data_IF_778936621002
#
_entry.id   IF_778936621002
#
_cell.length_a   1.000
_cell.length_b   1.000
_cell.length_c   1.000
_cell.angle_alpha   90.00
_cell.angle_beta   90.00
_cell.angle_gamma   90.00
#
_symmetry.space_group_name_H-M   'P 1'
#
loop_
_entity.id
_entity.type
_entity.pdbx_description
1 polymer ?
#
# COMPACT_ATOMS: atom_id res chain seq x y z
N UNK A 1 14.67 9.12 43.64
CA UNK A 1 15.45 9.00 42.20
C UNK A 1 15.12 7.75 41.47
N UNK A 2 13.87 7.00 41.80
CA UNK A 2 13.53 5.98 40.85
C UNK A 2 12.27 6.45 39.56
N UNK A 3 11.97 7.68 39.76
CA UNK A 3 10.89 7.92 38.57
C UNK A 3 11.40 8.18 37.21
N UNK A 4 12.37 8.85 37.17
CA UNK A 4 12.82 9.35 35.77
C UNK A 4 13.31 7.59 34.95
N UNK A 5 14.30 6.96 35.37
CA UNK A 5 14.43 5.58 34.91
C UNK A 5 13.78 4.95 34.32
N UNK A 6 12.02 5.04 34.94
CA UNK A 6 11.08 4.00 34.36
C UNK A 6 10.17 4.98 33.16
N UNK A 7 10.19 5.93 33.23
CA UNK A 7 9.76 6.95 32.08
C UNK A 7 10.76 6.64 31.04
N UNK A 8 12.00 6.56 31.07
CA UNK A 8 13.15 6.31 29.66
C UNK A 8 12.74 5.16 29.23
N UNK A 9 12.87 4.25 30.26
CA UNK A 9 12.53 2.85 29.35
C UNK A 9 11.27 2.60 29.01
N UNK A 10 10.27 2.85 29.13
CA UNK A 10 8.79 3.02 28.78
C UNK A 10 8.62 3.77 27.29
N UNK A 11 9.56 4.66 27.08
CA UNK A 11 9.41 5.68 26.34
C UNK A 11 10.55 4.76 24.97
N UNK A 12 11.24 4.54 25.46
CA UNK A 12 12.48 3.47 24.30
C UNK A 12 11.46 2.29 23.54
N UNK A 13 10.54 1.90 24.63
CA UNK A 13 10.13 0.28 23.97
C UNK A 13 8.80 1.15 23.36
N UNK A 14 8.25 1.85 23.20
CA UNK A 14 7.10 2.43 22.27
C UNK A 14 7.67 3.29 21.28
N UNK A 15 8.66 3.27 21.22
CA UNK A 15 9.60 3.98 19.86
C UNK A 15 10.13 3.11 19.05
N UNK A 16 10.71 2.17 19.65
CA UNK A 16 11.05 0.78 19.07
C UNK A 16 9.97 -0.28 18.04
N UNK A 17 8.54 -0.18 18.98
CA UNK A 17 7.69 -0.77 18.39
C UNK A 17 6.88 -0.22 17.22
N UNK A 18 7.33 0.98 17.05
CA UNK A 18 6.80 2.13 16.11
C UNK A 18 7.77 1.70 14.60
N UNK A 19 8.72 1.80 14.89
CA UNK A 19 9.51 1.52 13.49
C UNK A 19 8.82 0.58 12.66
N UNK A 20 8.84 -1.19 12.74
CA UNK A 20 7.84 -2.24 11.90
C UNK A 20 6.71 -1.84 11.34
N UNK A 21 5.94 -0.31 11.87
CA UNK A 21 4.64 -0.43 11.77
C UNK A 21 5.24 0.93 10.71
N UNK A 22 6.41 1.81 10.86
CA UNK A 22 6.39 2.67 10.03
C UNK A 22 7.11 1.92 8.29
N UNK A 23 7.64 0.88 8.64
CA UNK A 23 7.92 0.53 6.98
C UNK A 23 6.61 -0.45 7.21
N UNK A 24 5.60 -0.80 7.50
CA UNK A 24 4.54 -1.09 6.86
C UNK A 24 4.04 0.31 6.50
N UNK A 25 3.98 1.11 6.74
CA UNK A 25 3.28 2.59 5.77
C UNK A 25 4.39 2.44 4.52
N UNK A 26 5.68 2.39 4.59
CA UNK A 26 6.12 2.47 3.35
C UNK A 26 5.61 1.37 2.41
N UNK A 27 6.03 0.21 2.27
CA UNK A 27 5.29 -1.28 1.81
C UNK A 27 4.02 -0.90 1.16
N UNK A 28 3.18 0.41 2.09
CA UNK A 28 1.98 0.55 1.70
C UNK A 28 1.71 1.52 0.16
N UNK A 29 2.95 1.96 0.36
CA UNK A 29 3.63 3.46 -0.94
C UNK A 29 3.43 2.59 -2.44
N UNK A 30 3.42 1.46 -2.50
CA UNK A 30 3.54 0.88 -3.67
C UNK A 30 2.01 0.90 -4.35
N UNK A 31 0.87 0.60 -3.45
CA UNK A 31 -0.56 1.07 -4.01
C UNK A 31 -0.35 2.26 -5.31
N UNK A 32 0.64 3.62 -4.91
CA UNK A 32 -0.20 4.41 -5.63
C UNK A 32 0.73 4.35 -6.96
N UNK A 33 1.52 3.47 -6.81
CA UNK A 33 2.51 3.43 -8.27
C UNK A 33 1.82 2.56 -9.04
N UNK A 34 0.45 1.95 -8.64
CA UNK A 34 -0.31 1.28 -9.06
C UNK A 34 -0.41 1.51 -11.18
N UNK A 35 -0.78 3.08 -11.08
CA UNK A 35 -0.64 3.92 -12.00
C UNK A 35 0.28 3.73 -12.98
N UNK A 36 1.59 4.52 -12.25
CA UNK A 36 2.86 4.09 -13.64
C UNK A 36 3.57 2.76 -13.26
N UNK A 37 3.14 1.85 -12.40
CA UNK A 37 3.36 0.39 -13.29
C UNK A 37 2.58 -0.36 -14.40
N UNK A 38 1.45 -0.07 -14.27
CA UNK A 38 0.50 -0.50 -15.99
C UNK A 38 0.79 0.58 -16.88
N UNK A 39 1.13 1.61 -16.96
CA UNK A 39 2.03 2.18 -18.05
C UNK A 39 3.21 0.96 -18.84
N UNK A 40 4.00 0.81 -17.66
CA UNK A 40 5.03 -0.03 -18.19
C UNK A 40 4.89 -1.71 -18.65
N UNK A 41 3.60 -2.12 -17.97
CA UNK A 41 3.16 -3.00 -17.99
C UNK A 41 2.31 -3.30 -20.03
N UNK A 42 1.66 -1.87 -20.00
CA UNK A 42 1.33 -1.12 -21.46
C UNK A 42 2.32 -1.93 -22.66
N UNK A 43 3.20 -1.24 -22.18
CA UNK A 43 4.49 -1.37 -23.31
C UNK A 43 4.84 -2.88 -23.42
N UNK A 44 5.24 -3.38 -22.48
CA UNK A 44 5.78 -4.93 -22.48
C UNK A 44 4.55 -5.73 -22.67
N UNK A 45 3.58 -5.88 -22.79
CA UNK A 45 2.04 -6.68 -22.93
C UNK A 45 1.22 -6.41 -24.25
N UNK A 46 1.85 -4.89 -24.63
CA UNK A 46 1.10 -4.54 -26.39
C UNK A 46 -0.47 -4.40 -25.79
N UNK A 47 -1.03 -3.79 -24.60
CA UNK A 47 -2.36 -3.86 -24.01
C UNK A 47 -2.46 -2.04 -24.61
N UNK A 48 -4.12 -2.31 -24.88
CA UNK A 48 -4.62 -1.17 -25.47
C UNK A 48 -4.95 -0.48 -24.01
N UNK A 49 -5.02 0.95 -23.54
CA UNK A 49 -5.27 2.14 -22.59
C UNK A 49 -6.46 1.06 -21.98
N UNK A 50 -7.74 0.55 -22.41
CA UNK A 50 -8.65 0.60 -21.55
C UNK A 50 -8.15 -0.66 -20.64
N UNK A 51 -7.25 -2.02 -21.29
CA UNK A 51 -6.83 -2.89 -20.64
C UNK A 51 -5.90 -2.48 -19.67
N UNK A 52 -4.81 -1.63 -19.71
CA UNK A 52 -3.95 -1.03 -19.02
C UNK A 52 -4.37 -0.48 -17.63
N UNK A 53 -5.23 0.07 -17.51
CA UNK A 53 -5.89 1.41 -16.93
C UNK A 53 -7.24 0.11 -16.01
N UNK A 54 -7.23 -1.13 -16.27
CA UNK A 54 -8.17 -2.21 -15.86
C UNK A 54 -6.67 -2.50 -14.31
N UNK A 55 -5.63 -2.83 -14.31
CA UNK A 55 -4.94 -2.58 -13.40
C UNK A 55 -5.31 -2.01 -11.80
N UNK A 56 -5.12 -0.90 -12.19
CA UNK A 56 -5.23 0.27 -11.00
C UNK A 56 -6.54 0.22 -10.70
N UNK A 57 -7.48 0.05 -11.65
CA UNK A 57 -9.43 -0.07 -11.15
C UNK A 57 -9.65 -1.53 -10.71
N UNK A 58 -8.56 -2.51 -10.42
CA UNK A 58 -8.91 -3.74 -9.99
C UNK A 58 -8.52 -4.03 -8.20
N UNK A 59 -7.57 -2.85 -8.47
CA UNK A 59 -6.89 -3.19 -7.16
C UNK A 59 -7.89 -1.99 -6.36
N UNK A 60 -8.32 -0.91 -6.68
CA UNK A 60 -8.84 -0.04 -5.90
C UNK A 60 -10.74 -0.77 -5.58
N UNK A 61 -11.04 -1.45 -6.38
CA UNK A 61 -12.29 -2.23 -6.60
C UNK A 61 -12.73 -3.11 -5.24
N UNK A 62 -10.97 -3.86 -5.03
CA UNK A 62 -10.75 -4.93 -3.67
C UNK A 62 -10.70 -3.84 -2.43
N UNK A 63 -10.37 -2.70 -2.62
CA UNK A 63 -10.89 -2.01 -1.10
C UNK A 63 -12.12 -1.22 -1.06
N UNK A 64 -13.27 -1.33 -1.91
CA UNK A 64 -14.46 -1.10 -1.54
C UNK A 64 -14.94 -2.50 -1.45
N UNK A 65 -14.44 -3.61 -1.51
CA UNK A 65 -15.08 -4.91 -1.05
C UNK A 65 -14.45 -4.90 0.74
N UNK A 66 -13.26 -5.08 0.55
CA UNK A 66 -12.45 -5.61 1.75
C UNK A 66 -12.49 -4.18 3.07
N UNK A 67 -12.54 -3.03 3.08
CA UNK A 67 -12.62 -2.05 3.63
C UNK A 67 -13.59 -2.35 5.14
N UNK A 68 -14.59 -2.41 4.64
CA UNK A 68 -16.32 -2.99 5.43
C UNK A 68 -15.86 -4.34 6.71
N UNK A 69 -15.38 -5.71 5.61
CA UNK A 69 -14.99 -6.55 6.18
C UNK A 69 -14.01 -6.59 6.64
N UNK A 70 -12.90 -5.55 6.55
CA UNK A 70 -11.15 -5.82 7.48
C UNK A 70 -11.75 -5.27 8.83
N UNK A 71 -12.57 -4.16 8.93
CA UNK A 71 -13.21 -3.58 10.33
C UNK A 71 -13.69 -4.79 11.69
N UNK A 72 -14.68 -5.90 10.88
CA UNK A 72 -14.83 -7.10 11.48
C UNK A 72 -13.57 -7.72 11.73
N UNK A 73 -13.15 -8.16 10.85
CA UNK A 73 -11.65 -9.02 10.64
C UNK A 73 -10.88 -8.49 12.25
N UNK A 74 -10.54 -7.36 12.16
CA UNK A 74 -9.53 -6.71 13.14
C UNK A 74 -10.28 -6.56 14.31
N UNK A 75 -11.44 -6.59 14.80
CA UNK A 75 -12.33 -7.08 15.83
C UNK A 75 -12.45 -8.59 16.67
N UNK A 76 -11.75 -9.60 15.43
CA UNK A 76 -12.12 -10.56 15.78
C UNK A 76 -10.59 -11.12 16.19
N UNK A 77 -9.74 -10.64 15.89
CA UNK A 77 -8.12 -11.31 15.44
C UNK A 77 -7.44 -10.06 15.91
N UNK A 78 -7.55 -9.07 15.93
CA UNK A 78 -6.80 -7.90 16.88
C UNK A 78 -6.48 -7.39 15.70
N UNK A 79 -5.72 -5.77 15.78
CA UNK A 79 -5.24 -4.57 15.23
C UNK A 79 -3.94 -5.68 14.60
N UNK A 80 -2.85 -5.40 15.17
CA UNK A 80 -1.69 -6.48 14.90
C UNK A 80 -1.46 -7.64 13.97
N UNK A 81 -2.56 -8.18 14.30
CA UNK A 81 -2.60 -9.69 13.06
C UNK A 81 -3.28 -8.97 11.85
N UNK A 82 -4.11 -8.08 12.09
CA UNK A 82 -5.01 -7.92 11.26
C UNK A 82 -3.98 -6.90 10.02
N UNK A 83 -3.07 -6.00 10.45
CA UNK A 83 -2.23 -5.47 10.15
C UNK A 83 -0.93 -6.53 9.55
N UNK A 84 -0.18 -7.28 10.72
CA UNK A 84 0.21 -8.55 9.71
C UNK A 84 -0.15 -9.45 8.64
N UNK A 85 -1.16 -9.41 8.75
CA UNK A 85 -1.88 -10.37 7.41
C UNK A 85 -1.78 -9.22 5.97
N UNK A 86 -1.92 -8.60 6.68
CA UNK A 86 -2.00 -7.21 5.43
C UNK A 86 -0.71 -7.22 4.55
N UNK A 87 -0.11 -6.89 5.39
CA UNK A 87 1.80 -6.90 5.00
C UNK A 87 2.42 -8.15 4.45
N UNK A 88 1.69 -9.58 4.85
CA UNK A 88 2.20 -10.98 4.00
C UNK A 88 1.55 -11.24 3.01
N UNK A 89 -0.05 -10.18 2.66
CA UNK A 89 -0.81 -10.60 1.71
C UNK A 89 -0.20 -9.82 0.58
N UNK A 90 0.43 -8.57 0.65
CA UNK A 90 1.38 -7.06 0.07
C UNK A 90 2.33 -7.46 -0.27
N UNK A 91 3.17 -8.87 0.55
CA UNK A 91 4.54 -9.37 0.37
C UNK A 91 4.59 -10.07 -0.81
N UNK A 92 3.47 -10.84 -0.74
CA UNK A 92 3.06 -12.04 -1.55
C UNK A 92 3.03 -11.67 -3.31
N UNK A 93 1.80 -11.16 -2.50
CA UNK A 93 1.10 -10.10 -4.09
C UNK A 93 2.75 -9.18 -4.82
N UNK A 94 3.55 -8.53 -4.49
CA UNK A 94 4.70 -8.68 -5.11
C UNK A 94 5.62 -9.68 -5.35
N UNK A 95 5.71 -10.60 -4.71
CA UNK A 95 6.88 -11.58 -5.34
C UNK A 95 5.93 -12.49 -7.01
N UNK A 96 5.30 -12.72 -6.87
CA UNK A 96 4.27 -13.08 -7.86
C UNK A 96 4.72 -12.82 -9.18
N UNK A 97 5.22 -11.14 -9.57
CA UNK A 97 5.78 -10.88 -10.30
C UNK A 97 7.10 -10.94 -10.83
N UNK A 98 7.48 -11.33 -10.10
CA UNK A 98 9.14 -12.02 -10.25
C UNK A 98 9.31 -13.37 -11.12
N UNK A 99 8.50 -13.89 -10.90
CA UNK A 99 7.92 -15.09 -11.81
C UNK A 99 7.51 -15.18 -12.93
N UNK A 100 7.25 -14.20 -13.47
CA UNK A 100 6.59 -14.27 -14.28
C UNK A 100 7.25 -14.37 -15.88
N UNK A 101 8.97 -14.26 -16.04
CA UNK A 101 9.66 -14.93 -16.78
C UNK A 101 9.65 -16.33 -16.87
N UNK A 102 9.12 -16.97 -15.83
CA UNK A 102 9.23 -18.48 -16.20
C UNK A 102 7.96 -18.61 -16.48
N UNK A 103 6.83 -17.98 -16.97
CA UNK A 103 5.85 -18.29 -17.14
C UNK A 103 5.92 -18.83 -18.83
N UNK A 104 5.16 -19.72 -19.45
CA UNK A 104 5.17 -20.33 -21.25
C UNK A 104 5.18 -18.88 -21.83
N UNK A 105 3.66 -18.57 -21.79
CA UNK A 105 3.35 -17.74 -22.73
C UNK A 105 2.91 -16.52 -22.04
N UNK A 106 2.86 -15.40 -22.69
CA UNK A 106 2.53 -13.79 -22.50
C UNK A 106 0.95 -14.16 -21.61
N UNK A 107 0.24 -15.05 -22.24
CA UNK A 107 -0.96 -14.64 -21.46
C UNK A 107 -0.81 -15.10 -20.16
N UNK A 108 -0.46 -16.27 -19.81
CA UNK A 108 0.13 -16.89 -18.49
C UNK A 108 1.12 -15.66 -17.71
N UNK A 109 1.42 -14.96 -18.31
CA UNK A 109 2.31 -13.66 -17.72
C UNK A 109 1.03 -13.01 -17.25
N UNK A 110 0.46 -12.20 -17.84
CA UNK A 110 -0.68 -11.50 -17.50
C UNK A 110 -2.32 -12.04 -16.70
N UNK A 111 -1.95 -13.24 -16.37
CA UNK A 111 -2.59 -13.75 -15.19
C UNK A 111 -2.26 -14.19 -14.49
N UNK A 112 -0.74 -14.05 -14.07
CA UNK A 112 0.06 -13.83 -12.93
C UNK A 112 -0.27 -12.49 -12.41
N UNK A 113 0.00 -11.31 -13.48
CA UNK A 113 -0.26 -9.62 -12.92
C UNK A 113 -1.51 -9.41 -12.35
N UNK A 114 -2.84 -9.93 -12.86
CA UNK A 114 -3.94 -9.95 -12.54
C UNK A 114 -4.13 -10.54 -10.81
N UNK A 115 -3.84 -11.63 -10.69
CA UNK A 115 -3.69 -12.36 -9.48
C UNK A 115 -2.63 -11.07 -8.76
N UNK A 116 -2.00 -10.80 -9.06
CA UNK A 116 -0.75 -10.11 -8.34
C UNK A 116 -1.74 -8.68 -7.97
N UNK A 117 -2.15 -8.45 -8.27
CA UNK A 117 -2.80 -6.39 -8.25
C UNK A 117 -3.64 -7.18 -7.53
N UNK A 118 -4.36 -8.08 -7.81
CA UNK A 118 -5.86 -8.53 -7.20
C UNK A 118 -5.64 -8.68 -5.56
N UNK A 119 -4.45 -9.38 -5.83
CA UNK A 119 -3.83 -9.40 -3.94
C UNK A 119 -3.22 -8.44 -3.17
N UNK A 120 -2.43 -7.43 -4.15
CA UNK A 120 -2.07 -6.42 -3.50
C UNK A 120 -2.79 -5.54 -3.17
N UNK A 121 -4.77 -5.10 -4.28
CA UNK A 121 -5.47 -4.47 -3.56
C UNK A 121 -6.39 -5.14 -2.83
N UNK A 122 -6.21 -6.36 -2.56
CA UNK A 122 -6.69 -6.93 -0.80
C UNK A 122 -5.46 -6.80 0.30
N UNK A 123 -4.61 -7.36 -0.09
CA UNK A 123 -3.74 -6.46 0.84
C UNK A 123 -3.35 -4.95 1.26
N UNK A 124 -3.61 -4.35 0.46
CA UNK A 124 -3.22 -2.85 0.97
C UNK A 124 -4.91 -2.26 1.77
N UNK A 125 -5.86 -2.80 1.38
CA UNK A 125 -7.11 -2.28 1.77
C UNK A 125 -7.13 -3.03 3.44
N UNK A 126 -7.17 -3.99 3.34
CA UNK A 126 -6.79 -4.32 4.80
C UNK A 126 -5.52 -3.53 5.44
N UNK A 127 -4.41 -3.25 4.92
CA UNK A 127 -3.83 -2.37 5.58
C UNK A 127 -4.09 -0.79 5.52
N UNK A 128 -4.68 -0.53 5.02
CA UNK A 128 -5.43 1.17 5.19
C UNK A 128 -5.86 1.14 6.10
N UNK A 129 -7.33 0.04 6.35
CA UNK A 129 -8.52 0.31 7.57
C UNK A 129 -7.31 -0.32 8.57
N UNK A 130 -6.21 -0.99 8.69
CA UNK A 130 -5.82 -1.48 10.05
C UNK A 130 -4.44 -0.92 10.63
N UNK A 131 -4.06 -0.03 9.69
CA UNK A 131 -2.78 0.29 10.56
C UNK A 131 -2.74 1.99 11.45
N UNK A 132 -3.70 2.72 11.30
CA UNK A 132 -4.71 3.42 11.91
C UNK A 132 -5.65 3.23 13.02
N UNK A 133 -5.77 2.42 13.28
CA UNK A 133 -6.30 2.09 14.47
C UNK A 133 -5.17 1.45 15.63
N UNK A 134 -4.09 0.80 14.54
CA UNK A 134 -2.67 0.10 15.24
C UNK A 134 -1.62 1.09 16.03
N UNK A 135 -1.80 2.22 15.29
CA UNK A 135 -1.11 3.28 15.68
C UNK A 135 -1.72 3.97 16.63
N UNK A 136 -2.90 4.51 16.39
CA UNK A 136 -3.61 5.22 17.67
C UNK A 136 -3.42 3.88 19.09
N UNK A 137 -3.41 2.89 19.09
CA UNK A 137 -3.13 2.16 19.88
C UNK A 137 -2.11 2.28 20.84
N UNK A 138 -0.93 2.03 19.96
CA UNK A 138 0.20 2.42 20.41
C UNK A 138 1.00 3.95 20.96
N UNK A 139 0.28 4.64 20.57
CA UNK A 139 1.16 6.11 20.65
C UNK A 139 -0.31 6.95 21.64
N UNK A 140 0.20 7.37 22.87
CA UNK A 140 -0.28 8.10 23.50
C UNK A 140 0.74 9.65 23.57
N UNK A 141 -0.42 10.20 23.13
CA UNK A 141 -0.70 11.92 23.12
C UNK A 141 -0.57 12.94 21.98
N UNK A 142 0.48 12.19 20.69
CA UNK A 142 1.04 12.64 19.97
C UNK A 142 0.57 11.61 18.34
N UNK A 143 -0.65 11.21 18.70
CA UNK A 143 -1.51 10.89 17.76
C UNK A 143 -1.30 11.29 15.96
N UNK A 144 -1.96 12.76 15.86
CA UNK A 144 -2.16 13.23 14.58
C UNK A 144 -0.49 13.11 14.03
N UNK A 145 0.54 13.83 15.20
CA UNK A 145 2.21 13.78 14.09
C UNK A 145 2.36 12.84 13.74
N UNK A 146 2.29 11.40 14.67
CA UNK A 146 2.64 10.00 14.42
C UNK A 146 1.90 9.52 13.43
N UNK A 147 0.56 9.65 12.69
CA UNK A 147 -0.20 9.32 11.75
C UNK A 147 0.36 9.94 10.50
N UNK A 148 1.06 11.57 10.63
CA UNK A 148 0.89 12.08 9.32
C UNK A 148 2.51 11.68 9.05
N UNK A 149 3.26 11.38 10.30
CA UNK A 149 4.73 10.82 10.06
C UNK A 149 4.64 9.43 8.99
N UNK A 150 3.94 8.51 9.23
CA UNK A 150 3.64 7.51 8.74
C UNK A 150 2.91 7.59 7.18
N UNK A 151 2.40 9.11 7.19
CA UNK A 151 1.77 8.68 5.83
C UNK A 151 2.80 9.74 5.12
N UNK A 152 3.60 10.16 5.57
CA UNK A 152 5.05 10.97 4.60
C UNK A 152 5.69 10.00 4.60
N UNK A 153 6.27 9.06 5.45
CA UNK A 153 6.77 7.48 5.08
C UNK A 153 5.99 6.83 3.93
N UNK A 154 4.93 6.76 3.58
CA UNK A 154 4.32 6.35 2.62
C UNK A 154 4.53 6.92 1.29
N UNK A 155 4.21 8.36 1.59
CA UNK A 155 5.13 9.50 -0.05
C UNK A 155 6.44 9.29 0.07
N UNK A 156 7.32 9.46 0.73
CA UNK A 156 8.73 8.94 0.81
C UNK A 156 8.73 7.74 -0.70
N UNK A 157 8.50 6.53 -0.22
CA UNK A 157 8.44 5.39 -1.13
C UNK A 157 7.38 5.80 -2.50
N UNK A 158 6.37 6.39 -2.81
CA UNK A 158 5.81 6.60 -3.33
C UNK A 158 6.68 7.12 -4.82
N UNK A 159 7.35 8.25 -4.09
CA UNK A 159 8.30 9.22 -4.49
C UNK A 159 9.65 8.56 -5.24
N UNK A 160 10.07 8.08 -4.53
CA UNK A 160 11.34 7.21 -4.78
C UNK A 160 11.12 6.13 -5.86
N UNK A 161 10.10 4.98 -5.72
CA UNK A 161 9.83 3.96 -6.37
C UNK A 161 9.94 3.94 -8.09
N UNK A 162 9.32 5.08 -8.83
CA UNK A 162 9.63 5.81 -10.22
C UNK A 162 10.56 6.16 -10.15
N UNK A 163 11.17 6.68 -9.44
CA UNK A 163 12.55 7.05 -10.18
C UNK A 163 13.52 5.70 -10.32
N UNK A 164 13.44 4.91 -9.69
CA UNK A 164 14.03 3.06 -9.27
C UNK A 164 13.53 2.37 -10.65
N UNK A 165 11.67 2.11 -11.42
CA UNK A 165 11.67 1.82 -12.08
C UNK A 165 12.40 2.61 -13.32
N UNK A 166 12.32 3.97 -13.56
CA UNK A 166 13.09 4.29 -14.50
C UNK A 166 14.39 4.34 -15.02
N UNK A 167 14.94 4.32 -13.53
CA UNK A 167 16.59 3.87 -13.52
C UNK A 167 16.27 2.32 -14.04
N UNK A 168 15.74 1.54 -13.21
CA UNK A 168 15.78 0.10 -14.06
C UNK A 168 15.40 -0.57 -15.34
N UNK A 169 14.45 0.47 -16.03
CA UNK A 169 13.84 0.59 -17.56
C UNK A 169 15.30 0.72 -18.41
N UNK A 170 16.26 2.25 -17.86
CA UNK A 170 16.75 2.55 -19.15
C UNK A 170 18.23 2.43 -18.92
N UNK A 171 18.37 0.85 -17.93
CA UNK A 171 19.77 0.38 -17.60
C UNK A 171 20.19 -0.76 -18.92
N UNK A 172 21.13 -0.26 -19.01
CA UNK A 172 21.52 -1.40 -20.45
C UNK A 172 21.95 -2.36 -20.24
N UNK A 173 22.16 -2.80 -18.64
CA UNK A 173 22.23 -4.14 -18.37
C UNK A 173 21.11 -4.34 -16.66
N UNK A 174 20.27 -4.31 -17.29
CA UNK A 174 19.54 -4.23 -16.02
C UNK A 174 19.74 -5.63 -15.05
N UNK A 175 19.43 -5.14 -13.71
CA UNK A 175 20.21 -6.07 -12.58
C UNK A 175 19.37 -7.30 -12.37
N UNK A 176 19.92 -8.21 -12.56
CA UNK A 176 18.82 -9.68 -12.54
C UNK A 176 18.04 -9.51 -13.58
N UNK A 177 18.19 -8.87 -14.61
CA UNK A 177 16.96 -9.14 -16.01
C UNK A 177 15.74 -8.36 -15.62
N UNK A 178 15.54 -7.81 -14.55
CA UNK A 178 14.43 -7.42 -14.17
C UNK A 178 13.92 -6.31 -14.69
N UNK A 179 14.60 -5.02 -14.91
CA UNK A 179 13.88 -4.03 -15.79
C UNK A 179 12.97 -3.07 -14.80
N UNK A 180 12.10 -2.94 -15.36
CA UNK A 180 11.50 -1.77 -14.43
C UNK A 180 10.39 -2.72 -12.90
N UNK A 181 10.77 -4.22 -13.19
CA UNK A 181 10.49 -4.95 -12.37
C UNK A 181 11.13 -5.10 -10.86
N UNK A 182 12.60 -4.53 -11.34
CA UNK A 182 13.09 -4.33 -10.22
C UNK A 182 12.36 -3.89 -8.29
N UNK A 183 11.37 -2.92 -8.81
CA UNK A 183 10.60 -2.52 -7.87
C UNK A 183 9.62 -3.52 -7.23
N UNK A 184 9.56 -4.30 -7.74
CA UNK A 184 8.80 -5.96 -7.33
C UNK A 184 9.58 -6.11 -6.22
N UNK A 185 11.11 -6.44 -6.56
CA UNK A 185 12.34 -7.12 -5.81
C UNK A 185 12.43 -6.51 -4.69
N UNK A 186 12.58 -4.82 -4.42
CA UNK A 186 12.85 -4.07 -3.58
C UNK A 186 11.56 -4.08 -2.94
N UNK A 187 10.50 -4.13 -3.12
CA UNK A 187 9.25 -3.66 -2.08
C UNK A 187 8.72 -5.40 -1.50
N UNK A 188 8.80 -6.29 -2.41
CA UNK A 188 9.42 -7.41 -1.71
C UNK A 188 10.20 -7.85 -0.54
N UNK A 189 11.37 -7.28 -0.42
CA UNK A 189 12.52 -7.10 -0.07
C UNK A 189 11.93 -6.17 1.56
N UNK A 190 11.32 -5.12 1.18
CA UNK A 190 11.22 -4.52 2.35
C UNK A 190 9.71 -4.89 3.21
N UNK A 191 8.79 -6.08 2.41
CA UNK A 191 7.50 -6.19 3.08
C UNK A 191 8.09 -7.76 3.92
N UNK A 192 9.11 -8.20 3.66
CA UNK A 192 9.78 -9.68 4.28
C UNK A 192 10.54 -8.62 5.35
N UNK A 193 10.81 -7.66 5.32
CA UNK A 193 11.42 -6.90 6.73
C UNK A 193 10.19 -6.82 7.59
N UNK A 194 9.31 -5.96 7.37
CA UNK A 194 7.91 -5.26 7.55
C UNK A 194 7.56 -6.82 8.13
N UNK A 195 7.02 -7.83 7.53
CA UNK A 195 6.62 -8.54 8.20
C UNK A 195 7.36 -9.78 9.37
N UNK A 196 8.46 -10.12 8.94
CA UNK A 196 9.64 -10.34 10.25
C UNK A 196 9.26 -9.50 11.23
N UNK A 197 10.02 -8.59 11.19
CA UNK A 197 9.94 -7.38 12.33
C UNK A 197 8.49 -7.21 12.96
N UNK A 198 7.56 -6.83 12.39
CA UNK A 198 6.10 -7.07 12.89
C UNK A 198 6.15 -8.06 13.14
N UNK A 199 5.88 -9.18 12.74
CA UNK A 199 5.53 -10.48 13.57
C UNK A 199 6.71 -10.82 14.94
N UNK A 200 7.52 -10.56 15.05
CA UNK A 200 8.23 -10.51 16.20
C UNK A 200 8.05 -9.65 17.23
N UNK A 201 7.85 -8.39 16.95
CA UNK A 201 7.44 -7.44 18.14
C UNK A 201 6.47 -7.66 18.86
N UNK A 202 6.69 -7.46 20.26
CA UNK A 202 5.10 -7.86 21.15
C UNK A 202 4.68 -6.52 21.37
N UNK A 203 3.15 -6.75 20.92
CA UNK A 203 2.76 -5.67 21.02
C UNK A 203 0.70 -5.91 21.83
N UNK A 204 1.20 -5.14 22.94
CA UNK A 204 -0.04 -5.69 23.90
C UNK A 204 -1.00 -5.08 23.49
N UNK A 205 -2.62 -5.88 23.20
CA UNK A 205 -3.43 -5.45 22.51
C UNK A 205 -5.11 -5.70 23.49
N UNK A 206 -5.19 -4.34 23.64
CA UNK A 206 -6.70 -3.87 24.74
C UNK A 206 -7.84 -4.78 24.20
N UNK A 207 -8.67 -5.95 24.80
CA UNK A 207 -9.57 -6.08 24.09
C UNK A 207 -10.51 -5.31 23.60
N UNK A 208 -11.02 -5.20 22.75
CA UNK A 208 -12.21 -4.61 21.67
C UNK A 208 -13.31 -4.56 22.73
N UNK A 209 -13.55 -4.12 23.38
CA UNK A 209 -14.41 -3.56 24.40
C UNK A 209 -16.00 -3.49 23.28
N UNK A 210 -17.01 -4.25 22.95
CA UNK A 210 -18.01 -4.37 22.43
C UNK A 210 -18.82 -4.75 21.85
N UNK A 211 -19.96 -5.04 21.36
CA UNK A 211 -20.88 -5.99 20.17
C UNK A 211 -19.69 -5.62 18.77
N UNK A 212 -19.65 -6.17 18.42
CA UNK A 212 -18.76 -5.93 16.72
C UNK A 212 -19.58 -5.47 16.14
N UNK A 213 -19.44 -4.43 15.56
CA UNK A 213 -20.14 -3.61 14.24
C UNK A 213 -20.33 -4.45 13.53
N UNK A 214 -21.51 -4.83 13.26
CA UNK A 214 -22.29 -5.33 11.81
C UNK A 214 -21.98 -4.34 10.25
N UNK A 215 -22.25 -5.06 9.05
CA UNK A 215 -22.02 -4.30 8.02
C UNK A 215 -22.89 -3.09 7.51
N UNK A 216 -24.64 -3.33 8.44
CA UNK A 216 -25.75 -2.38 8.36
C UNK A 216 -25.40 -1.75 9.61
N UNK A 217 -24.39 -1.77 10.58
CA UNK A 217 -24.03 -0.55 10.92
C UNK A 217 -23.15 0.11 11.01
N UNK A 218 -22.20 0.10 9.89
CA UNK A 218 -21.51 0.85 9.24
C UNK A 218 -21.43 1.29 8.18
N UNK A 219 -22.83 1.06 7.41
CA UNK A 219 -23.57 1.94 6.69
C UNK A 219 -24.85 3.03 7.30
N UNK A 220 -24.88 2.65 8.24
CA UNK A 220 -25.62 3.33 9.55
C UNK A 220 -24.78 4.98 9.50
N UNK A 221 -23.77 4.50 9.71
CA UNK A 221 -22.80 5.32 10.16
C UNK A 221 -22.63 7.01 9.51
N UNK A 222 -22.97 6.01 7.68
CA UNK A 222 -23.26 7.62 6.95
C UNK A 222 -24.60 8.51 6.82
N UNK A 223 -25.66 8.01 7.92
CA UNK A 223 -26.63 9.28 8.19
C UNK A 223 -25.67 10.42 8.55
N UNK A 224 -24.60 10.18 9.78
CA UNK A 224 -24.06 11.27 10.06
C UNK A 224 -23.41 12.72 8.88
N UNK A 225 -23.68 13.38 8.86
CA UNK A 225 -23.22 14.33 8.07
C UNK A 225 -21.46 14.72 7.86
N UNK A 226 -21.33 14.63 9.26
CA UNK A 226 -19.69 14.79 9.60
C UNK A 226 -18.98 13.50 8.65
N UNK A 227 -19.69 12.24 8.93
CA UNK A 227 -19.01 11.36 8.33
C UNK A 227 -19.01 11.08 6.59
N UNK A 228 -20.30 11.60 6.28
CA UNK A 228 -20.99 11.44 5.12
C UNK A 228 -19.70 12.40 4.45
N UNK A 229 -19.31 13.40 4.36
CA UNK A 229 -18.73 14.44 4.36
C UNK A 229 -17.25 14.45 3.89
N UNK A 230 -16.70 13.65 5.39
CA UNK A 230 -15.38 13.23 4.82
C UNK A 230 -15.11 11.80 4.17
N UNK A 231 -16.07 11.21 4.13
CA UNK A 231 -16.35 10.03 2.92
C UNK A 231 -16.14 10.59 1.45
N UNK A 232 -16.91 11.55 0.97
CA UNK A 232 -16.84 12.45 -0.08
C UNK A 232 -15.80 12.77 0.02
N UNK A 233 -15.01 13.49 0.74
CA UNK A 233 -13.74 14.30 0.80
C UNK A 233 -12.71 13.16 0.13
N UNK A 234 -12.79 12.22 1.03
CA UNK A 234 -11.47 10.99 0.99
C UNK A 234 -11.71 10.42 -0.69
N UNK A 235 -12.93 10.25 -0.82
CA UNK A 235 -13.17 9.46 -2.14
C UNK A 235 -12.71 10.43 -3.37
N UNK A 236 -13.09 12.21 -3.07
CA UNK A 236 -12.75 13.09 -4.53
C UNK A 236 -11.07 12.90 -4.16
N UNK A 237 -10.75 13.09 -3.11
CA UNK A 237 -8.99 13.45 -2.79
C UNK A 237 -8.50 12.23 -3.88
N UNK A 238 -8.75 10.94 -3.53
CA UNK A 238 -8.12 9.42 -3.82
C UNK A 238 -8.46 9.46 -5.25
N UNK A 239 -9.69 10.09 -5.75
CA UNK A 239 -9.62 9.80 -7.18
C UNK A 239 -9.12 10.96 -7.94
N UNK A 240 -9.02 12.12 -7.71
CA UNK A 240 -7.74 13.04 -8.26
C UNK A 240 -6.47 12.53 -7.91
N UNK A 241 -5.61 12.11 -7.21
CA UNK A 241 -4.38 11.37 -6.72
C UNK A 241 -4.72 10.27 -8.08
N UNK A 242 -5.30 9.18 -8.01
CA UNK A 242 -4.82 8.67 -8.78
C UNK A 242 -5.01 8.54 -10.16
N UNK A 243 -6.37 9.55 -10.53
CA UNK A 243 -6.60 9.88 -11.13
C UNK A 243 -5.13 10.53 -12.42
N UNK A 244 -4.68 11.63 -11.52
CA UNK A 244 -3.65 12.65 -11.97
C UNK A 244 -2.61 11.36 -12.18
N UNK A 245 -2.35 10.58 -11.38
CA UNK A 245 -0.86 9.25 -11.42
C UNK A 245 -0.86 8.69 -12.58
N UNK A 246 -2.60 8.24 -13.29
CA UNK A 246 -2.88 7.59 -14.07
C UNK A 246 -2.79 8.42 -15.93
N UNK A 247 -3.11 9.52 -15.77
CA UNK A 247 -3.46 10.34 -17.19
C UNK A 247 -2.51 11.63 -17.16
N UNK A 248 -1.38 11.95 -16.18
CA UNK A 248 -0.33 13.28 -16.74
C UNK A 248 0.75 12.72 -17.47
N UNK A 249 0.87 11.53 -17.16
CA UNK A 249 1.87 10.65 -18.18
C UNK A 249 2.16 10.98 -19.48
N UNK A 250 1.21 10.38 -19.88
CA UNK A 250 0.10 10.14 -21.32
C UNK A 250 -0.61 11.87 -21.87
N UNK A 251 -0.82 12.44 -20.92
CA UNK A 251 -1.53 13.68 -21.42
C UNK A 251 0.12 14.72 -21.62
N UNK A 252 1.50 14.43 -20.69
CA UNK A 252 2.94 14.90 -21.23
C UNK A 252 3.28 14.54 -22.36
N UNK A 253 3.34 13.27 -22.74
CA UNK A 253 3.63 12.55 -23.89
C UNK A 253 3.25 13.02 -24.81
N UNK A 254 1.74 13.05 -25.02
CA UNK A 254 1.02 13.55 -26.33
C UNK A 254 1.83 14.96 -26.52
N UNK A 255 1.63 16.09 -25.66
CA UNK A 255 1.65 17.61 -25.63
C UNK A 255 3.62 18.14 -25.67
N UNK A 256 3.86 17.00 -25.27
CA UNK A 256 5.41 17.80 -25.17
C UNK A 256 6.35 16.63 -26.23
N UNK A 257 5.99 15.49 -26.89
CA UNK A 257 6.52 14.96 -28.13
C UNK A 257 7.94 14.27 -27.77
N UNK A 258 7.98 13.15 -27.51
CA UNK A 258 9.25 12.44 -27.04
C UNK A 258 10.15 12.93 -26.01
N UNK A 259 9.95 14.30 -25.94
CA UNK A 259 10.54 15.27 -25.20
C UNK A 259 10.22 15.18 -23.69
N UNK A 260 8.89 14.52 -23.91
CA UNK A 260 7.87 14.13 -21.99
C UNK A 260 8.63 12.99 -21.67
N UNK A 261 9.81 11.74 -22.20
CA UNK A 261 10.21 11.07 -21.54
C UNK A 261 10.82 11.16 -20.81
N UNK A 262 11.85 12.09 -20.53
CA UNK A 262 12.48 12.98 -19.37
C UNK A 262 11.66 12.94 -18.34
N UNK A 263 10.15 13.52 -18.78
CA UNK A 263 9.43 14.11 -17.23
C UNK A 263 8.77 13.22 -17.07
N UNK A 264 8.40 11.95 -17.61
CA UNK A 264 7.14 11.00 -17.03
C UNK A 264 7.76 9.80 -16.59
N UNK A 265 9.52 9.78 -16.49
CA UNK A 265 9.99 8.94 -15.65
C UNK A 265 10.02 9.01 -14.04
#
# INVERSE_FOLDING_TARGET
MNSSSSNMSSSNSSKLTLIPVMIAFFTMGFVDLVGAVSNNMQEDFGLSDSAANFFPSLVFFWFLIFSVPTGMLMNKIGRKKTVLLSVVLTTLAVFLPLFDSFMPTKESQLWLMYISFSLLGIGNAIMQTGINPLVTMLVKGHLASTLTFGQFVKAIASFIAPLIAAWGATTTAPILGLSWRILFLLFFVIGMVATLWLGMTHIEEEPIEGKASGFADCLKMLGSPIILLSFIGIMCHVGIDVGTNAVAPKVLFERLGGAGDSLTM
#
